data_IF_273539113284
#
_entry.id   IF_273539113284
#
_cell.length_a   1.000
_cell.length_b   1.000
_cell.length_c   1.000
_cell.angle_alpha   90.00
_cell.angle_beta   90.00
_cell.angle_gamma   90.00
#
_symmetry.space_group_name_H-M   'P 1'
#
loop_
_entity.id
_entity.type
_entity.pdbx_description
1 polymer ?
#
# COMPACT_ATOMS: atom_id res chain seq x y z
N UNK A 1 -16.86 25.17 -28.16
CA UNK A 1 -16.78 24.73 -27.00
C UNK A 1 -16.00 25.10 -26.11
N UNK A 2 -16.33 26.20 -25.14
CA UNK A 2 -15.71 26.49 -23.80
C UNK A 2 -15.39 25.43 -22.81
N UNK A 3 -14.80 24.54 -22.67
CA UNK A 3 -15.09 23.56 -21.35
C UNK A 3 -14.67 24.91 -20.27
N UNK A 4 -15.80 25.04 -19.22
CA UNK A 4 -15.86 26.05 -18.24
C UNK A 4 -14.64 25.21 -17.23
N UNK A 5 -13.39 25.98 -16.98
CA UNK A 5 -12.66 25.67 -15.49
C UNK A 5 -13.09 24.87 -14.42
N UNK A 6 -14.38 25.10 -14.28
CA UNK A 6 -15.21 25.39 -12.75
C UNK A 6 -15.46 23.21 -12.90
N UNK A 7 -15.68 22.98 -14.30
CA UNK A 7 -15.92 21.69 -14.50
C UNK A 7 -14.78 20.44 -14.47
N UNK A 8 -13.31 20.65 -14.66
CA UNK A 8 -11.97 20.55 -14.46
C UNK A 8 -11.44 20.09 -13.43
N UNK A 9 -11.68 21.17 -12.67
CA UNK A 9 -11.69 21.07 -11.49
C UNK A 9 -12.37 20.21 -9.88
N UNK A 10 -13.52 19.80 -10.73
CA UNK A 10 -15.24 19.11 -9.82
C UNK A 10 -14.14 17.70 -10.39
N UNK A 11 -13.81 16.92 -11.82
CA UNK A 11 -13.50 15.58 -12.28
C UNK A 11 -11.94 15.08 -11.09
N UNK A 12 -11.08 16.16 -10.97
CA UNK A 12 -9.67 15.90 -10.18
C UNK A 12 -9.91 15.56 -8.45
N UNK A 13 -11.01 16.26 -7.93
CA UNK A 13 -11.69 15.68 -6.74
C UNK A 13 -11.98 14.62 -6.59
N UNK A 14 -12.45 14.21 -7.45
CA UNK A 14 -13.36 12.56 -7.21
C UNK A 14 -12.69 11.69 -7.60
N UNK A 15 -11.75 11.66 -8.13
CA UNK A 15 -10.18 11.02 -8.46
C UNK A 15 -9.66 10.59 -7.34
N UNK A 16 -9.33 11.32 -6.56
CA UNK A 16 -8.38 11.10 -5.60
C UNK A 16 -9.20 10.28 -4.33
N UNK A 17 -10.87 10.68 -4.42
CA UNK A 17 -11.25 10.49 -3.11
C UNK A 17 -11.91 8.61 -3.34
N UNK A 18 -11.27 8.41 -4.33
CA UNK A 18 -11.98 7.01 -4.66
C UNK A 18 -10.83 5.95 -4.68
N UNK A 19 -9.53 6.57 -4.10
CA UNK A 19 -8.40 5.60 -4.30
C UNK A 19 -7.74 5.36 -2.87
N UNK A 20 -9.46 5.49 -1.83
CA UNK A 20 -8.87 5.49 -0.44
C UNK A 20 -10.13 4.17 0.27
N UNK A 21 -10.70 3.78 -0.99
CA UNK A 21 -11.66 2.52 -0.44
C UNK A 21 -10.85 1.62 0.37
N UNK A 22 -11.57 1.10 1.27
CA UNK A 22 -10.72 0.32 2.38
C UNK A 22 -10.73 -0.99 1.47
N UNK A 23 -9.90 -1.90 1.32
CA UNK A 23 -10.04 -3.11 0.60
C UNK A 23 -10.11 -4.30 1.55
N UNK A 24 -10.90 -5.36 2.21
CA UNK A 24 -10.63 -6.29 2.99
C UNK A 24 -10.42 -7.74 3.11
N UNK A 25 -9.44 -8.10 3.12
CA UNK A 25 -8.98 -9.82 2.92
C UNK A 25 -9.36 -10.51 3.64
N UNK A 26 -9.29 -11.65 3.29
CA UNK A 26 -9.91 -12.70 4.60
C UNK A 26 -8.59 -14.18 4.01
N UNK A 27 -7.83 -14.29 5.13
CA UNK A 27 -6.94 -15.55 4.31
C UNK A 27 -6.28 -16.26 5.86
N UNK A 28 -5.44 -17.12 5.67
CA UNK A 28 -5.15 -17.71 6.87
C UNK A 28 -2.95 -16.84 6.73
N UNK A 29 -2.62 -17.08 7.85
CA UNK A 29 -1.42 -16.10 8.05
C UNK A 29 -0.51 -17.33 8.98
N UNK A 30 0.88 -17.18 8.57
CA UNK A 30 2.02 -17.79 8.90
C UNK A 30 3.00 -16.96 9.64
N UNK A 31 3.54 -17.28 11.02
CA UNK A 31 4.58 -16.28 11.55
C UNK A 31 6.06 -16.46 11.04
N UNK A 32 6.95 -15.56 10.52
CA UNK A 32 8.36 -16.13 10.52
C UNK A 32 9.29 -14.63 11.03
N UNK A 33 10.95 -14.84 10.83
CA UNK A 33 11.23 -14.21 11.16
C UNK A 33 12.19 -13.47 10.26
N UNK A 34 11.82 -12.10 9.48
CA UNK A 34 12.54 -11.22 8.76
C UNK A 34 14.01 -10.78 9.09
N UNK A 35 14.73 -10.30 9.72
CA UNK A 35 16.04 -10.17 10.66
C UNK A 35 16.01 -8.56 10.55
N UNK A 36 15.94 -8.32 9.11
CA UNK A 36 16.51 -6.87 9.09
C UNK A 36 15.25 -6.63 7.70
N UNK A 37 14.79 -5.06 8.14
CA UNK A 37 13.62 -4.75 7.02
C UNK A 37 14.18 -4.78 5.38
N UNK A 38 15.65 -4.58 5.17
CA UNK A 38 16.29 -4.65 3.67
C UNK A 38 16.00 -6.02 3.26
N UNK A 39 15.52 -7.20 3.99
CA UNK A 39 16.22 -8.35 4.09
C UNK A 39 14.86 -9.11 2.73
N UNK A 40 14.03 -8.42 3.12
CA UNK A 40 12.94 -9.03 2.47
C UNK A 40 12.64 -8.45 1.01
N UNK A 41 11.82 -8.84 0.37
CA UNK A 41 11.40 -8.19 -1.76
C UNK A 41 11.50 -6.67 -1.50
N UNK A 42 10.78 -6.34 -0.81
CA UNK A 42 10.49 -4.47 -0.76
C UNK A 42 12.13 -4.00 -0.10
N UNK A 43 13.14 -4.46 -0.23
CA UNK A 43 14.44 -4.17 0.25
C UNK A 43 14.39 -2.64 0.63
N UNK A 44 13.46 -2.90 2.11
CA UNK A 44 13.29 -1.28 2.60
C UNK A 44 14.28 -0.36 3.14
N UNK A 45 14.95 0.39 2.43
CA UNK A 45 16.39 1.24 2.52
C UNK A 45 15.89 1.98 3.75
N UNK A 46 14.48 2.66 4.18
CA UNK A 46 14.37 3.11 5.75
C UNK A 46 13.19 2.88 5.96
N UNK A 47 13.14 2.29 7.48
CA UNK A 47 11.63 1.88 7.89
C UNK A 47 11.65 2.57 9.28
N UNK A 48 10.43 2.84 9.54
CA UNK A 48 9.57 3.37 10.66
C UNK A 48 10.06 2.28 11.83
N UNK A 49 10.42 2.78 12.82
CA UNK A 49 11.36 1.51 13.82
C UNK A 49 10.02 0.29 13.95
N UNK A 50 8.83 0.68 13.94
CA UNK A 50 8.07 -0.46 14.78
C UNK A 50 8.05 -1.40 13.54
N UNK A 51 8.43 -1.13 12.49
CA UNK A 51 8.51 -2.23 10.93
C UNK A 51 9.19 -3.34 11.48
N UNK A 52 10.59 -3.31 12.22
CA UNK A 52 11.32 -4.30 12.78
C UNK A 52 10.54 -5.46 13.52
N UNK A 53 8.96 -5.29 13.89
CA UNK A 53 8.24 -6.22 14.66
C UNK A 53 7.21 -5.95 14.06
N UNK A 54 6.73 -5.54 13.81
CA UNK A 54 5.19 -4.90 13.04
C UNK A 54 5.26 -4.89 11.24
N UNK A 55 5.58 -6.13 10.36
CA UNK A 55 5.88 -6.43 8.97
C UNK A 55 4.79 -8.11 9.10
N UNK A 56 4.67 -7.85 6.97
CA UNK A 56 3.63 -8.53 6.94
C UNK A 56 4.43 -8.76 5.79
N UNK A 57 4.35 -10.36 5.41
CA UNK A 57 4.75 -10.75 3.94
C UNK A 57 3.49 -10.52 3.06
N UNK A 58 2.79 -10.06 2.04
CA UNK A 58 1.64 -10.73 1.15
C UNK A 58 2.26 -11.59 0.82
N UNK A 59 1.00 -12.45 -0.11
CA UNK A 59 0.88 -13.35 -1.33
C UNK A 59 1.32 -12.32 -2.39
N UNK A 60 1.44 -13.19 -3.27
CA UNK A 60 1.91 -12.72 -4.56
C UNK A 60 1.03 -11.34 -5.85
N UNK A 61 -0.51 -11.82 -5.13
CA UNK A 61 -1.34 -10.59 -5.44
C UNK A 61 -1.83 -9.85 -4.83
N UNK A 62 -1.68 -10.00 -3.70
CA UNK A 62 -1.85 -8.59 -2.80
C UNK A 62 -0.72 -7.69 -2.76
N UNK A 63 0.73 -8.42 -2.88
CA UNK A 63 1.99 -7.82 -2.72
C UNK A 63 1.94 -7.21 -3.78
N UNK A 64 1.99 -7.44 -5.49
CA UNK A 64 1.32 -6.87 -6.75
C UNK A 64 2.54 -5.98 -7.29
N UNK A 65 4.00 -7.03 -7.51
CA UNK A 65 5.11 -6.11 -7.77
C UNK A 65 5.39 -5.08 -7.42
N UNK A 66 5.74 -5.08 -6.75
CA UNK A 66 6.07 -4.03 -5.34
C UNK A 66 5.49 -3.07 -5.21
N UNK A 67 4.11 -2.61 -5.22
CA UNK A 67 2.75 -1.37 -5.72
C UNK A 67 2.45 -1.73 -4.39
N UNK A 68 2.63 -2.57 -3.31
CA UNK A 68 2.13 -2.54 -2.11
C UNK A 68 2.89 -2.40 -0.72
N UNK A 69 4.11 -2.25 -1.23
CA UNK A 69 5.73 -2.32 -0.46
C UNK A 69 5.48 -0.95 0.37
N UNK A 70 5.91 -0.81 1.73
CA UNK A 70 5.75 0.37 2.80
C UNK A 70 4.13 0.81 2.94
N UNK A 71 3.66 0.08 2.94
CA UNK A 71 2.07 0.59 3.31
C UNK A 71 1.81 -0.60 4.50
N UNK A 72 0.86 0.15 4.80
CA UNK A 72 0.54 -1.00 6.23
C UNK A 72 -1.10 -1.25 6.15
N UNK A 73 -1.24 -2.57 6.78
CA UNK A 73 -2.62 -3.25 6.89
C UNK A 73 -2.97 -3.42 8.17
N UNK A 74 -4.24 -3.15 8.51
CA UNK A 74 -4.76 -3.56 9.75
C UNK A 74 -6.36 -4.68 9.55
#
# INVERSE_FOLDING_TARGET
MKLSSSVALLSTATALALANADEYFTGDGTAYTLGDTSSGNCNMMSALNFATTDYAALNNEQWSGLQNCGRCAE
#
